data_IF_427847167961
#
_entry.id   IF_427847167961
#
_cell.length_a   1.000
_cell.length_b   1.000
_cell.length_c   1.000
_cell.angle_alpha   90.00
_cell.angle_beta   90.00
_cell.angle_gamma   90.00
#
_symmetry.space_group_name_H-M   'P 1'
#
loop_
_entity.id
_entity.type
_entity.pdbx_description
1 polymer ?
#
# COMPACT_ATOMS: atom_id res chain seq x y z
N UNK A 1 -5.99 9.06 -4.09
CA UNK A 1 -6.43 8.22 -5.45
C UNK A 1 -4.99 8.17 -6.01
N UNK A 2 -4.38 7.40 -5.88
CA UNK A 2 -2.93 6.58 -6.80
C UNK A 2 -3.90 6.46 -8.06
N UNK A 3 -3.13 6.99 -9.45
CA UNK A 3 -3.28 7.14 -10.88
C UNK A 3 -3.55 5.48 -11.32
N UNK A 4 -2.54 4.63 -10.68
CA UNK A 4 -2.36 3.37 -10.61
C UNK A 4 -3.37 2.28 -10.49
N UNK A 5 -4.18 2.76 -9.65
CA UNK A 5 -5.00 1.49 -9.59
C UNK A 5 -6.56 1.14 -10.49
N UNK A 6 -6.47 2.44 -11.19
CA UNK A 6 -7.61 3.04 -12.24
C UNK A 6 -7.96 1.93 -13.23
N UNK A 7 -7.25 1.67 -13.88
CA UNK A 7 -6.74 0.42 -15.16
C UNK A 7 -7.04 -1.11 -15.09
N UNK A 8 -6.71 -1.40 -13.96
CA UNK A 8 -6.78 -2.88 -13.11
C UNK A 8 -8.23 -3.31 -12.82
N UNK A 9 -8.73 -2.09 -11.75
CA UNK A 9 -10.41 -2.26 -11.19
C UNK A 9 -11.18 -1.56 -13.36
N UNK A 10 -10.98 -0.72 -13.84
CA UNK A 10 -11.30 -0.78 -14.68
C UNK A 10 -11.31 -1.95 -15.90
N UNK A 11 -10.33 -2.91 -16.08
CA UNK A 11 -10.17 -3.79 -17.21
C UNK A 11 -10.88 -4.88 -15.91
N UNK A 12 -10.86 -5.41 -14.89
CA UNK A 12 -12.04 -6.28 -14.39
C UNK A 12 -12.94 -6.36 -14.75
N UNK A 13 -13.75 -4.89 -14.74
CA UNK A 13 -15.05 -4.80 -14.54
C UNK A 13 -15.49 -4.06 -16.34
N UNK A 14 -14.49 -4.34 -17.36
CA UNK A 14 -14.47 -4.34 -18.73
C UNK A 14 -14.58 -5.79 -18.66
N UNK A 15 -13.59 -6.66 -18.80
CA UNK A 15 -13.56 -7.76 -18.63
C UNK A 15 -15.05 -8.70 -18.04
N UNK A 16 -15.39 -8.27 -17.41
CA UNK A 16 -16.74 -9.10 -16.50
C UNK A 16 -18.05 -8.30 -17.24
N UNK A 17 -18.29 -7.17 -17.92
CA UNK A 17 -18.94 -6.63 -18.67
C UNK A 17 -18.90 -7.31 -20.15
N UNK A 18 -17.94 -7.61 -20.94
CA UNK A 18 -17.46 -8.07 -22.34
C UNK A 18 -17.75 -9.12 -22.02
N UNK A 19 -17.34 -10.48 -21.40
CA UNK A 19 -17.52 -11.69 -20.61
C UNK A 19 -19.14 -11.71 -20.75
N UNK A 20 -19.82 -10.93 -20.15
CA UNK A 20 -21.57 -10.87 -20.34
C UNK A 20 -21.73 -10.16 -21.85
N UNK A 21 -20.97 -9.64 -22.48
CA UNK A 21 -21.62 -9.45 -23.80
C UNK A 21 -21.08 -10.32 -25.37
N UNK A 22 -20.13 -11.58 -24.81
CA UNK A 22 -19.93 -12.12 -25.53
C UNK A 22 -20.40 -14.02 -25.34
N UNK A 23 -21.63 -13.90 -25.22
CA UNK A 23 -22.53 -14.79 -25.13
C UNK A 23 -24.00 -14.66 -25.82
N UNK A 24 -24.30 -13.52 -26.83
CA UNK A 24 -24.87 -13.50 -27.88
C UNK A 24 -24.96 -13.77 -29.38
N UNK A 25 -24.14 -15.35 -29.21
CA UNK A 25 -23.87 -15.88 -30.40
C UNK A 25 -23.45 -17.28 -31.16
N UNK A 26 -24.34 -17.90 -29.69
CA UNK A 26 -24.54 -19.51 -30.56
C UNK A 26 -25.66 -20.04 -29.58
N UNK A 27 -26.89 -20.65 -30.03
CA UNK A 27 -27.79 -22.03 -29.65
C UNK A 27 -27.77 -21.77 -28.11
N UNK A 28 -28.21 -21.10 -27.20
CA UNK A 28 -28.77 -21.66 -25.53
C UNK A 28 -30.19 -21.75 -26.02
N UNK A 29 -30.63 -23.35 -26.39
CA UNK A 29 -32.09 -23.28 -25.91
C UNK A 29 -32.56 -23.09 -24.48
N UNK A 30 -33.81 -21.68 -25.45
CA UNK A 30 -34.85 -21.29 -23.84
C UNK A 30 -35.26 -22.57 -23.10
N UNK A 31 -34.49 -22.60 -22.13
CA UNK A 31 -35.16 -23.20 -21.19
C UNK A 31 -36.33 -22.41 -20.70
N UNK A 32 -37.84 -22.59 -20.86
CA UNK A 32 -38.65 -22.10 -20.54
C UNK A 32 -39.25 -22.92 -18.80
N UNK A 33 -39.28 -21.75 -17.98
CA UNK A 33 -40.17 -22.15 -17.02
C UNK A 33 -39.64 -21.97 -15.19
N UNK A 34 -39.12 -20.09 -15.53
CA UNK A 34 -39.01 -19.78 -13.77
C UNK A 34 -40.47 -18.64 -13.84
N UNK A 35 -41.00 -18.58 -13.08
CA UNK A 35 -41.76 -17.31 -12.88
C UNK A 35 -41.13 -16.13 -12.77
N UNK A 36 -41.78 -14.78 -13.27
CA UNK A 36 -40.96 -13.56 -13.54
C UNK A 36 -40.52 -12.86 -11.37
N UNK A 37 -41.62 -13.62 -11.10
CA UNK A 37 -40.62 -13.22 -8.91
C UNK A 37 -39.32 -14.21 -8.88
N UNK A 38 -39.11 -14.96 -9.26
CA UNK A 38 -38.17 -15.98 -9.33
C UNK A 38 -36.62 -15.58 -9.49
N UNK A 39 -37.32 -14.79 -11.01
CA UNK A 39 -35.96 -14.47 -11.81
C UNK A 39 -35.07 -13.29 -11.01
N UNK A 40 -36.41 -12.57 -10.73
CA UNK A 40 -36.01 -11.23 -9.58
C UNK A 40 -35.50 -11.27 -8.52
N UNK A 41 -36.06 -12.26 -8.19
CA UNK A 41 -35.36 -12.41 -6.23
C UNK A 41 -34.17 -13.31 -6.91
N UNK A 42 -33.44 -13.82 -7.43
CA UNK A 42 -32.03 -14.15 -8.03
C UNK A 42 -30.88 -12.89 -8.26
N UNK A 43 -31.77 -12.25 -9.30
CA UNK A 43 -31.18 -10.93 -9.28
C UNK A 43 -30.86 -9.89 -8.19
N UNK A 44 -31.80 -9.71 -7.26
CA UNK A 44 -31.52 -8.95 -6.29
C UNK A 44 -30.67 -9.62 -4.85
N UNK A 45 -30.83 -11.09 -5.11
CA UNK A 45 -29.58 -11.80 -4.30
C UNK A 45 -28.11 -11.73 -4.67
N UNK A 46 -28.24 -11.70 -5.78
CA UNK A 46 -26.49 -11.66 -6.22
C UNK A 46 -26.05 -9.97 -6.46
N UNK A 47 -27.24 -9.18 -6.58
CA UNK A 47 -26.49 -7.73 -6.79
C UNK A 47 -26.62 -7.11 -5.21
N UNK A 48 -27.35 -7.77 -4.21
CA UNK A 48 -26.78 -6.99 -2.74
C UNK A 48 -25.38 -8.06 -2.04
N UNK A 49 -25.09 -9.37 -2.39
CA UNK A 49 -24.03 -10.22 -2.31
C UNK A 49 -22.43 -9.68 -3.69
N UNK A 50 -22.83 -9.32 -4.09
CA UNK A 50 -21.46 -8.76 -5.01
C UNK A 50 -21.16 -7.31 -4.14
N UNK A 51 -22.53 -6.40 -3.91
CA UNK A 51 -22.19 -5.76 -3.52
C UNK A 51 -21.28 -5.17 -1.98
N UNK A 52 -22.04 -6.43 -0.97
CA UNK A 52 -21.95 -6.33 -0.05
C UNK A 52 -20.21 -7.35 0.38
N UNK A 53 -19.91 -8.09 -0.48
CA UNK A 53 -18.49 -8.06 -0.72
C UNK A 53 -17.43 -7.31 -1.15
N UNK A 54 -17.89 -6.11 -2.17
CA UNK A 54 -16.76 -5.15 -2.85
C UNK A 54 -17.15 -4.39 -1.61
N UNK A 55 -17.58 -3.76 -0.92
CA UNK A 55 -17.84 -3.30 0.09
C UNK A 55 -16.87 -3.42 1.44
N UNK A 56 -16.92 -5.12 1.59
CA UNK A 56 -16.20 -5.51 2.72
C UNK A 56 -14.43 -5.27 2.46
N UNK A 57 -14.65 -5.48 0.68
CA UNK A 57 -12.68 -5.59 0.43
C UNK A 57 -12.77 -3.91 0.15
N UNK A 58 -13.52 -3.15 0.15
CA UNK A 58 -13.02 -1.70 -0.11
C UNK A 58 -12.83 -1.11 1.44
N UNK A 59 -13.50 -1.62 2.60
CA UNK A 59 -13.00 -1.29 4.04
C UNK A 59 -11.73 -2.00 4.43
N UNK A 60 -11.71 -3.33 3.69
CA UNK A 60 -10.23 -3.94 4.31
C UNK A 60 -9.42 -3.85 3.34
N UNK A 61 -9.10 -3.26 2.03
CA UNK A 61 -7.89 -3.01 1.23
C UNK A 61 -7.56 -1.39 2.13
N UNK A 62 -8.31 -0.67 1.67
CA UNK A 62 -8.36 1.18 1.84
C UNK A 62 -8.14 1.26 2.81
N UNK A 63 -8.48 1.17 3.90
CA UNK A 63 -8.21 1.34 5.51
C UNK A 63 -7.56 1.08 6.07
N UNK A 64 -6.66 -0.46 5.94
CA UNK A 64 -5.86 -0.69 6.11
C UNK A 64 -4.35 0.47 5.53
N UNK A 65 -4.37 0.01 4.18
CA UNK A 65 -3.68 1.08 3.25
C UNK A 65 -2.90 2.44 3.91
N UNK A 66 -4.15 3.16 4.70
CA UNK A 66 -4.22 4.42 4.82
C UNK A 66 -3.60 5.01 6.74
N UNK A 67 -3.72 4.15 6.99
CA UNK A 67 -3.11 3.84 8.41
C UNK A 67 -1.59 3.72 8.52
N UNK A 68 -1.05 2.88 8.00
CA UNK A 68 0.80 2.73 7.95
C UNK A 68 1.25 3.63 6.78
N UNK A 69 0.63 4.84 6.02
CA UNK A 69 1.26 5.22 5.05
C UNK A 69 2.45 6.63 5.61
N UNK A 70 2.02 7.21 6.82
CA UNK A 70 2.73 7.90 8.18
C UNK A 70 3.57 7.69 8.73
N UNK A 71 3.57 6.22 8.81
CA UNK A 71 5.10 5.58 9.38
C UNK A 71 5.98 5.55 9.35
N UNK A 72 7.13 6.42 10.11
CA UNK A 72 8.52 6.93 9.27
C UNK A 72 9.53 5.62 9.96
N UNK A 73 9.26 5.34 11.29
CA UNK A 73 10.31 3.96 11.44
C UNK A 73 9.52 2.43 11.31
N UNK A 74 9.85 1.64 10.88
CA UNK A 74 9.14 0.38 10.26
C UNK A 74 9.65 -0.72 11.56
N UNK A 75 10.80 -0.83 11.12
CA UNK A 75 11.46 -1.74 12.66
C UNK A 75 12.25 -1.70 13.21
N UNK A 76 12.61 -0.74 13.82
CA UNK A 76 13.98 -0.20 14.40
C UNK A 76 13.18 -0.17 15.78
N UNK A 77 13.74 -0.84 17.09
CA UNK A 77 13.74 -0.72 18.20
C UNK A 77 12.20 -0.75 18.35
N UNK A 78 11.11 -1.38 18.32
CA UNK A 78 9.58 -1.53 18.37
C UNK A 78 9.47 -1.24 19.87
N UNK A 79 10.02 -1.54 20.20
CA UNK A 79 9.79 -2.26 22.03
C UNK A 79 10.29 -1.18 22.87
N UNK A 80 10.93 -0.09 22.35
CA UNK A 80 11.23 1.43 23.03
C UNK A 80 9.80 2.28 22.42
N UNK A 81 9.03 2.94 23.30
CA UNK A 81 8.09 4.20 22.67
C UNK A 81 8.72 5.16 22.26
N UNK A 82 10.21 5.65 22.41
CA UNK A 82 10.79 6.82 21.86
C UNK A 82 12.29 6.47 21.98
N UNK A 83 12.91 5.62 20.64
CA UNK A 83 14.43 5.50 20.32
C UNK A 83 14.69 6.83 20.76
N UNK A 84 15.75 7.39 21.26
CA UNK A 84 16.94 8.38 21.62
C UNK A 84 18.35 7.71 21.34
N UNK A 85 19.14 8.57 20.49
CA UNK A 85 20.34 8.08 20.71
C UNK A 85 21.17 9.68 20.72
N UNK A 86 22.15 9.78 22.11
CA UNK A 86 22.91 10.62 22.95
C UNK A 86 24.60 10.01 22.69
N UNK A 87 24.87 10.94 21.98
CA UNK A 87 26.90 11.11 21.89
C UNK A 87 27.38 12.24 21.89
N UNK A 88 28.52 11.80 22.82
CA UNK A 88 29.26 12.88 23.22
C UNK A 88 30.06 13.45 22.11
N UNK A 89 30.67 14.79 22.46
CA UNK A 89 31.39 15.11 20.74
C UNK A 89 33.04 14.79 21.18
N UNK A 90 33.27 14.37 22.03
CA UNK A 90 34.75 13.62 22.32
C UNK A 90 34.91 12.08 21.94
N UNK A 91 33.93 11.74 21.83
CA UNK A 91 34.24 10.38 21.70
C UNK A 91 33.33 10.44 19.65
N UNK A 92 33.49 10.75 19.43
CA UNK A 92 32.89 11.34 17.60
C UNK A 92 34.27 11.59 17.08
N UNK A 93 34.55 10.73 16.51
CA UNK A 93 35.72 10.17 15.71
C UNK A 93 35.47 11.89 14.34
N UNK A 94 36.80 12.43 13.09
CA UNK A 94 36.71 13.50 12.90
C UNK A 94 35.62 13.68 12.01
N UNK A 95 34.65 12.34 11.87
CA UNK A 95 33.18 12.26 11.04
C UNK A 95 31.97 11.33 11.55
N UNK A 96 31.31 11.73 11.52
CA UNK A 96 30.26 10.99 11.92
C UNK A 96 29.00 11.39 11.20
N UNK A 97 27.95 9.87 10.44
CA UNK A 97 27.10 10.45 9.80
C UNK A 97 26.07 9.56 10.50
N UNK A 98 24.89 9.89 10.84
CA UNK A 98 23.65 9.36 11.12
C UNK A 98 23.14 9.19 10.67
N UNK A 99 21.63 8.46 10.31
CA UNK A 99 20.85 8.01 9.70
C UNK A 99 19.30 9.16 10.53
N UNK A 100 18.78 9.43 9.33
CA UNK A 100 17.49 10.14 9.50
C UNK A 100 16.45 9.73 9.29
N UNK A 101 16.75 8.46 8.19
CA UNK A 101 15.19 7.51 6.97
C UNK A 101 14.80 6.71 8.01
N UNK A 102 15.75 5.57 9.09
CA UNK A 102 14.75 4.87 9.82
C UNK A 102 14.89 3.52 8.52
N UNK A 103 15.80 3.40 7.96
CA UNK A 103 16.22 2.41 7.31
C UNK A 103 17.48 1.39 7.17
N UNK A 104 18.49 2.35 8.00
CA UNK A 104 20.13 2.53 8.20
C UNK A 104 20.00 0.67 8.87
N UNK A 105 20.35 -0.23 8.44
CA UNK A 105 20.69 -1.31 9.32
C UNK A 105 21.76 -1.30 10.34
N UNK A 106 22.44 -0.09 10.39
CA UNK A 106 23.90 -0.05 11.49
C UNK A 106 23.06 1.55 12.03
N UNK A 107 22.10 1.37 12.27
CA UNK A 107 21.11 2.58 13.03
C UNK A 107 21.49 2.69 14.23
N UNK A 108 21.99 3.63 14.97
CA UNK A 108 21.71 5.09 14.30
C UNK A 108 22.51 5.87 12.92
N UNK A 109 24.23 4.61 12.60
CA UNK A 109 24.40 5.22 11.98
C UNK A 109 24.18 5.19 9.77
N UNK A 110 24.49 6.10 9.28
CA UNK A 110 24.12 5.75 7.72
C UNK A 110 24.67 5.01 7.08
N UNK A 111 24.13 3.82 6.66
CA UNK A 111 24.83 2.96 5.64
C UNK A 111 24.45 3.57 3.98
N UNK A 112 23.68 4.41 3.77
CA UNK A 112 23.22 4.58 2.18
C UNK A 112 22.11 3.98 2.34
N UNK A 113 21.33 3.62 3.00
CA UNK A 113 20.12 2.69 2.47
C UNK A 113 18.92 3.89 2.80
N UNK A 114 19.28 5.13 2.76
CA UNK A 114 18.34 6.43 2.26
C UNK A 114 18.15 6.31 0.77
N UNK A 115 19.41 6.37 0.18
CA UNK A 115 19.22 6.41 -1.67
C UNK A 115 18.29 5.15 -2.04
N UNK A 116 18.01 4.07 -1.62
CA UNK A 116 16.74 3.20 -2.34
C UNK A 116 15.51 3.74 -1.72
N UNK A 117 15.68 4.05 -0.66
CA UNK A 117 14.09 5.00 0.21
C UNK A 117 14.06 5.55 -0.80
N UNK A 118 14.77 6.91 -1.37
CA UNK A 118 14.34 7.84 -2.28
C UNK A 118 14.22 7.62 -3.15
N UNK A 119 14.28 6.43 -3.59
CA UNK A 119 14.05 5.98 -5.41
C UNK A 119 12.92 5.29 -5.35
N UNK A 120 12.64 4.56 -4.42
CA UNK A 120 11.07 3.95 -4.00
C UNK A 120 10.16 4.35 -4.02
N UNK A 121 10.64 5.33 -3.04
CA UNK A 121 9.37 5.83 -2.59
C UNK A 121 9.19 7.96 -3.28
N UNK A 122 9.99 8.12 -3.77
CA UNK A 122 9.90 9.76 -4.21
C UNK A 122 10.55 10.89 -3.59
N UNK A 123 11.01 10.19 -2.09
CA UNK A 123 11.33 10.79 -1.19
C UNK A 123 12.89 12.04 -1.15
N UNK A 124 13.12 12.82 -0.34
CA UNK A 124 14.35 13.14 -0.84
C UNK A 124 15.34 13.73 1.00
N UNK A 125 15.17 12.60 1.58
CA UNK A 125 15.90 12.54 2.86
C UNK A 125 17.38 12.09 2.96
N UNK A 126 18.05 12.48 3.47
CA UNK A 126 19.43 12.75 3.70
C UNK A 126 20.08 12.18 4.89
N UNK A 127 21.20 11.89 5.26
CA UNK A 127 21.94 11.96 6.90
C UNK A 127 22.30 12.93 7.21
N UNK A 128 22.44 12.72 8.98
CA UNK A 128 23.41 14.34 9.41
C UNK A 128 24.67 13.98 9.64
N UNK A 129 25.39 15.20 9.42
CA UNK A 129 27.22 15.08 9.10
C UNK A 129 27.35 15.99 10.22
N UNK A 130 27.89 15.46 11.71
CA UNK A 130 28.69 16.12 12.41
C UNK A 130 29.92 16.09 11.45
N UNK A 131 31.10 16.62 11.97
CA UNK A 131 32.25 16.80 11.50
C UNK A 131 33.34 17.51 13.16
N UNK A 132 33.81 17.18 13.35
CA UNK A 132 34.29 17.96 14.50
C UNK A 132 35.18 18.83 13.66
N UNK A 133 35.37 19.79 14.13
CA UNK A 133 35.75 21.40 14.05
C UNK A 133 37.62 21.42 14.56
N UNK A 134 38.24 21.16 13.14
CA UNK A 134 39.87 21.32 13.66
C UNK A 134 39.86 22.95 14.67
N UNK A 135 40.73 22.35 15.51
CA UNK A 135 40.92 23.05 16.82
C UNK A 135 41.98 23.21 16.60
#
# INVERSE_FOLDING_TARGET
MSPLFQPLVHALVARLLVESGRDRGCGLRARRGASPAVEWIAAVTIAAGTAAIGYLAYKRFYVKDHRNKSMVNPHIQKDNPKVVHAFDMEDLGDKAVYCRCWRSKKFPLCDGSHIKHNEETGDNVGPLIIKKKDT
#
